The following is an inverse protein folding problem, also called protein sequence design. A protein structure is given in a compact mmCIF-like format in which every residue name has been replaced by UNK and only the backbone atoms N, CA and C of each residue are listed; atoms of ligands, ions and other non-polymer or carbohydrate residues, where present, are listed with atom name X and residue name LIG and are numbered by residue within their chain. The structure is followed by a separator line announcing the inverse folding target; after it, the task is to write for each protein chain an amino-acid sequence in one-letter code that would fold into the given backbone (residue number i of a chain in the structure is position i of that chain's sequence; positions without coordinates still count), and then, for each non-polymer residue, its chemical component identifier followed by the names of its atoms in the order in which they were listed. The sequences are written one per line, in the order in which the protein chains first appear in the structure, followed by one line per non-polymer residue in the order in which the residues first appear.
data_IF_036927918122
#
_entry.id   IF_036927918122
#
_cell.length_a   1.000
_cell.length_b   1.000
_cell.length_c   1.000
_cell.angle_alpha   90.00
_cell.angle_beta   90.00
_cell.angle_gamma   90.00
#
_symmetry.space_group_name_H-M   'P 1'
#
loop_
_entity.id
_entity.type
_entity.pdbx_description
1 polymer ?
#
# COMPACT_ATOMS: atom_id res chain seq x y z
N UNK A 1 23.24 10.90 2.92
CA UNK A 1 22.36 10.71 4.57
C UNK A 1 23.32 9.65 5.07
N UNK A 2 23.81 10.21 6.03
CA UNK A 2 24.44 8.37 7.52
C UNK A 2 23.00 8.01 7.80
N UNK A 3 23.07 6.72 8.32
CA UNK A 3 22.08 6.15 8.68
C UNK A 3 22.94 5.12 9.85
N UNK A 4 24.18 5.24 10.35
CA UNK A 4 24.66 4.57 11.31
C UNK A 4 25.11 3.09 10.48
N UNK A 5 24.25 2.22 10.01
CA UNK A 5 24.96 0.90 9.45
C UNK A 5 25.16 1.61 7.61
N UNK A 6 25.27 2.69 7.47
CA UNK A 6 26.15 3.00 6.17
C UNK A 6 25.44 4.18 5.47
N UNK A 7 25.90 4.80 4.45
CA UNK A 7 26.01 5.97 3.73
C UNK A 7 24.84 5.72 2.95
N UNK A 8 23.89 6.51 2.50
CA UNK A 8 22.51 6.78 1.35
C UNK A 8 22.62 7.52 0.80
N UNK A 9 23.09 7.69 -0.81
CA UNK A 9 23.44 8.79 -1.65
C UNK A 9 22.15 8.24 -2.54
N UNK A 10 21.35 9.81 -3.04
CA UNK A 10 19.92 9.78 -3.62
C UNK A 10 20.56 10.67 -4.70
N UNK A 11 20.33 10.58 -6.02
CA UNK A 11 20.97 11.62 -7.40
C UNK A 11 18.85 11.02 -7.81
N UNK A 12 18.43 13.08 -7.92
CA UNK A 12 17.43 12.92 -8.41
C UNK A 12 17.39 13.69 -9.65
N UNK A 13 16.93 13.32 -10.48
CA UNK A 13 16.92 12.96 -11.62
C UNK A 13 15.79 14.05 -12.11
N UNK A 14 14.43 13.89 -11.78
CA UNK A 14 13.18 14.13 -11.76
C UNK A 14 12.58 14.57 -10.69
N UNK A 15 11.65 15.42 -10.15
CA UNK A 15 10.92 15.63 -8.89
C UNK A 15 9.78 16.47 -9.42
N UNK A 16 8.05 15.79 -9.13
CA UNK A 16 7.56 16.52 -9.54
C UNK A 16 6.96 17.11 -8.15
N UNK A 17 7.26 16.38 -7.20
CA UNK A 17 7.63 17.28 -5.49
C UNK A 17 8.65 17.07 -4.60
N UNK A 18 8.85 18.15 -3.78
CA UNK A 18 9.69 17.94 -2.68
C UNK A 18 10.61 16.37 -2.49
N UNK A 19 11.40 16.13 -2.31
CA UNK A 19 11.51 14.82 -1.86
C UNK A 19 11.36 14.43 -0.13
N UNK A 20 11.59 15.66 0.58
CA UNK A 20 11.11 15.62 1.97
C UNK A 20 9.49 15.68 2.13
N UNK A 21 8.61 16.00 1.12
CA UNK A 21 7.45 16.01 1.35
C UNK A 21 6.53 14.79 1.02
N UNK A 22 7.31 13.46 0.00
CA UNK A 22 6.93 12.29 0.02
C UNK A 22 7.94 11.33 0.91
N UNK A 23 8.85 11.71 1.08
CA UNK A 23 9.71 10.59 1.90
C UNK A 23 10.60 10.62 2.83
N UNK A 24 10.53 9.84 3.76
CA UNK A 24 11.22 9.92 4.94
C UNK A 24 12.61 8.96 4.88
N UNK A 25 13.54 8.23 5.59
CA UNK A 25 14.56 7.85 5.93
C UNK A 25 14.54 6.88 7.43
N UNK A 26 14.68 5.19 7.13
CA UNK A 26 14.32 4.71 8.16
C UNK A 26 15.40 3.46 8.33
N UNK A 27 15.82 2.86 9.74
CA UNK A 27 16.58 1.20 9.71
C UNK A 27 15.64 0.14 9.24
N UNK A 28 16.43 -1.45 8.56
CA UNK A 28 15.80 -2.10 9.01
C UNK A 28 17.10 -3.34 8.98
N UNK A 29 16.46 -4.28 10.09
CA UNK A 29 17.45 -5.30 9.93
C UNK A 29 17.50 -6.11 9.21
N UNK A 30 17.88 -5.98 7.78
CA UNK A 30 18.60 -6.29 7.06
C UNK A 30 20.23 -5.96 6.19
N UNK A 31 21.22 -6.81 6.36
CA UNK A 31 22.58 -6.27 6.00
C UNK A 31 22.83 -6.24 4.67
N UNK A 32 22.13 -6.60 4.07
CA UNK A 32 22.47 -5.77 2.54
C UNK A 32 21.66 -4.54 2.30
N UNK A 33 20.57 -4.34 2.57
CA UNK A 33 19.52 -3.05 2.38
C UNK A 33 18.99 -2.37 3.77
N UNK A 34 20.06 -2.17 4.52
CA UNK A 34 19.55 -1.88 5.96
C UNK A 34 19.03 -0.36 6.48
N UNK A 35 18.83 -0.13 5.46
CA UNK A 35 17.81 1.11 5.09
C UNK A 35 16.52 0.90 4.66
N UNK A 36 15.05 1.93 4.56
CA UNK A 36 14.15 1.97 4.33
C UNK A 36 13.48 3.54 3.69
N UNK A 37 13.49 3.50 2.84
CA UNK A 37 12.53 4.95 2.29
C UNK A 37 10.94 4.76 2.92
N UNK A 38 10.60 5.22 4.00
CA UNK A 38 9.31 5.22 4.18
C UNK A 38 8.20 6.01 3.92
N UNK A 39 7.32 6.33 3.04
CA UNK A 39 6.31 6.93 2.49
C UNK A 39 5.73 8.26 3.53
N UNK A 40 5.79 9.26 3.27
CA UNK A 40 4.86 10.23 4.30
C UNK A 40 3.78 10.58 3.65
N UNK A 41 3.55 10.23 2.32
CA UNK A 41 1.86 10.01 1.73
C UNK A 41 0.89 8.98 1.81
N UNK A 42 1.27 7.71 2.58
CA UNK A 42 0.87 6.20 2.52
C UNK A 42 0.53 6.02 3.68
N UNK A 43 0.41 6.49 4.83
CA UNK A 43 -0.14 5.88 6.35
C UNK A 43 0.96 4.89 6.90
N UNK A 44 1.40 4.62 6.02
CA UNK A 44 2.10 2.95 6.26
C UNK A 44 2.81 3.15 7.73
N UNK A 45 3.95 4.21 7.95
CA UNK A 45 4.83 4.16 8.72
C UNK A 45 5.22 5.41 9.76
N UNK A 46 4.14 6.47 8.93
CA UNK A 46 4.47 8.15 9.26
C UNK A 46 2.63 8.18 8.97
N UNK A 47 2.12 8.90 9.82
CA UNK A 47 0.62 9.15 10.48
C UNK A 47 0.67 10.29 9.35
N UNK A 48 -0.26 10.11 8.34
CA UNK A 48 -0.96 11.30 6.85
C UNK A 48 -2.12 11.63 6.90
N UNK A 49 -2.45 13.24 6.64
CA UNK A 49 -3.69 13.53 6.29
C UNK A 49 -4.72 13.19 5.78
N UNK A 50 -5.71 12.75 5.78
CA UNK A 50 -6.19 12.02 4.30
C UNK A 50 -6.11 13.16 2.76
N UNK A 51 -6.38 14.48 2.95
CA UNK A 51 -5.96 14.90 2.17
C UNK A 51 -5.00 15.21 1.46
N UNK A 52 -3.47 15.16 2.37
CA UNK A 52 -2.72 14.60 1.52
C UNK A 52 -2.07 13.85 0.47
N UNK A 53 -2.97 12.45 1.13
CA UNK A 53 -2.86 11.32 0.85
C UNK A 53 -3.61 11.10 -0.86
N UNK A 54 -4.67 12.03 -0.67
CA UNK A 54 -5.27 12.13 -2.20
C UNK A 54 -4.93 13.06 -2.87
N UNK A 55 -4.46 14.46 -2.37
CA UNK A 55 -3.05 14.94 -3.53
C UNK A 55 -2.15 14.30 -3.78
N UNK A 56 -1.46 13.60 -3.33
CA UNK A 56 -0.11 12.44 -3.68
C UNK A 56 -0.82 11.68 -5.22
N UNK A 57 -1.97 10.90 -5.28
CA UNK A 57 -2.45 9.96 -5.27
C UNK A 57 -3.04 10.83 -7.03
N UNK A 58 -3.51 12.04 -6.95
CA UNK A 58 -4.24 12.78 -7.89
C UNK A 58 -2.75 13.65 -8.64
N UNK A 59 -1.73 13.95 -8.11
CA UNK A 59 -0.70 13.94 -8.77
C UNK A 59 0.19 13.16 -9.42
N UNK A 60 -0.09 12.05 -8.85
CA UNK A 60 0.69 10.55 -9.78
C UNK A 60 -0.08 10.09 -10.82
N UNK A 61 -1.79 10.35 -10.50
CA UNK A 61 -2.67 9.83 -11.63
C UNK A 61 -2.57 10.90 -12.74
N UNK A 62 -2.06 12.53 -12.44
CA UNK A 62 -2.05 13.12 -13.66
C UNK A 62 -0.91 13.22 -14.37
N UNK A 63 0.35 13.40 -13.83
CA UNK A 63 1.83 12.64 -14.41
C UNK A 63 1.38 11.21 -15.18
N UNK A 64 0.67 10.16 -15.39
CA UNK A 64 0.47 9.18 -16.36
C UNK A 64 -0.07 9.93 -17.87
N UNK A 65 0.67 8.93 -19.05
CA UNK A 65 -0.07 9.51 -20.21
C UNK A 65 -1.50 9.91 -20.40
N UNK A 66 -1.42 10.80 -20.97
CA UNK A 66 -2.81 10.95 -21.38
C UNK A 66 -3.95 9.69 -22.54
N UNK A 67 -3.40 9.24 -23.34
CA UNK A 67 -3.41 8.59 -24.30
C UNK A 67 -3.63 6.89 -24.23
N UNK A 68 -3.81 6.32 -22.83
CA UNK A 68 -3.70 5.27 -22.52
C UNK A 68 -5.16 4.28 -22.94
N UNK A 69 -4.89 3.52 -23.93
CA UNK A 69 -6.35 3.11 -24.33
C UNK A 69 -7.23 2.41 -23.27
N UNK A 70 -8.24 2.64 -23.44
CA UNK A 70 -9.39 2.12 -22.74
C UNK A 70 -10.09 0.77 -23.28
N UNK A 71 -10.62 -0.27 -22.40
CA UNK A 71 -10.58 -0.22 -20.82
C UNK A 71 -9.28 -0.68 -20.16
N UNK A 72 -9.48 0.26 -19.49
CA UNK A 72 -8.04 0.22 -18.09
C UNK A 72 -7.99 -0.53 -16.87
N UNK A 73 -7.20 -1.46 -16.87
CA UNK A 73 -7.40 -2.53 -15.50
C UNK A 73 -6.26 -2.00 -14.39
N UNK A 74 -6.05 -1.40 -13.39
CA UNK A 74 -4.97 -1.30 -12.05
C UNK A 74 -4.97 -1.98 -11.25
N UNK A 75 -3.31 -2.35 -11.06
CA UNK A 75 -3.30 -3.26 -10.26
C UNK A 75 -2.67 -2.47 -9.05
N UNK A 76 -2.75 -2.32 -8.14
CA UNK A 76 -2.18 -2.00 -6.91
C UNK A 76 -1.24 -3.25 -6.08
N UNK A 77 0.00 -3.08 -5.81
CA UNK A 77 0.50 -4.19 -4.88
C UNK A 77 0.68 -4.17 -3.56
N UNK A 78 0.26 -5.29 -2.84
CA UNK A 78 0.39 -5.84 -1.59
C UNK A 78 1.46 -5.48 -1.33
N UNK A 79 1.96 -4.84 0.06
CA UNK A 79 0.34 -4.66 0.97
C UNK A 79 0.63 -2.91 0.94
N UNK A 80 1.72 -2.64 0.50
CA UNK A 80 1.83 -0.90 0.46
C UNK A 80 0.99 0.04 -0.68
N UNK A 81 0.72 -0.83 -1.53
CA UNK A 81 0.17 0.35 -2.71
C UNK A 81 -1.42 0.15 -2.86
N UNK A 82 -1.84 -0.72 -1.96
CA UNK A 82 -3.19 -1.16 -1.97
C UNK A 82 -3.96 -0.19 -1.95
N UNK A 83 -4.26 0.93 -1.06
CA UNK A 83 -4.80 2.15 -0.71
C UNK A 83 -4.16 3.34 -2.00
N UNK A 84 -2.95 3.36 -2.12
CA UNK A 84 -2.28 4.20 -3.32
C UNK A 84 -3.11 3.48 -4.61
N UNK A 85 -2.73 2.44 -5.09
CA UNK A 85 -3.29 1.90 -6.19
C UNK A 85 -4.78 2.78 -6.62
N UNK A 86 -5.68 2.17 -5.79
CA UNK A 86 -7.42 2.53 -5.87
C UNK A 86 -7.68 4.08 -5.65
N UNK A 87 -6.60 4.24 -4.92
CA UNK A 87 -6.95 6.45 -5.03
C UNK A 87 -6.24 7.01 -6.53
N UNK A 88 -5.23 6.46 -7.01
CA UNK A 88 -4.88 6.59 -8.44
C UNK A 88 -5.86 6.29 -9.85
N UNK A 89 -6.38 4.66 -9.49
CA UNK A 89 -7.23 4.65 -10.04
C UNK A 89 -8.79 5.41 -9.90
N UNK A 90 -9.13 6.01 -8.79
CA UNK A 90 -9.92 6.67 -9.24
C UNK A 90 -9.74 8.51 -9.86
N UNK A 91 -8.59 8.97 -9.02
CA UNK A 91 -8.32 9.90 -9.53
C UNK A 91 -8.06 10.23 -11.17
N UNK A 92 -7.02 8.91 -11.88
CA UNK A 92 -7.40 8.79 -12.99
C UNK A 92 -8.91 8.68 -13.68
N UNK A 93 -9.12 8.22 -13.35
CA UNK A 93 -10.74 7.78 -14.07
C UNK A 93 -11.73 9.34 -14.08
N UNK A 94 -11.67 10.02 -12.85
CA UNK A 94 -11.84 11.27 -12.86
C UNK A 94 -11.13 12.29 -13.84
N UNK A 95 -9.91 12.33 -13.82
CA UNK A 95 -9.03 13.32 -15.03
C UNK A 95 -9.34 12.97 -16.63
N UNK A 96 -9.50 11.82 -16.91
CA UNK A 96 -9.38 10.88 -18.18
C UNK A 96 -10.84 10.42 -18.63
N UNK A 97 -11.62 10.08 -17.59
CA UNK A 97 -12.51 9.11 -17.93
C UNK A 97 -12.44 7.88 -18.83
N UNK A 98 -13.30 7.33 -19.43
CA UNK A 98 -13.70 6.11 -19.77
C UNK A 98 -13.82 4.87 -18.84
N UNK A 99 -14.12 3.74 -19.25
CA UNK A 99 -13.99 2.34 -18.66
C UNK A 99 -12.54 1.64 -17.53
N UNK A 100 -12.48 2.12 -16.21
CA UNK A 100 -12.01 1.80 -16.09
C UNK A 100 -12.03 0.96 -14.72
N UNK A 101 -11.17 -0.26 -14.36
CA UNK A 101 -11.60 -0.85 -13.23
C UNK A 101 -10.21 -1.16 -12.15
N UNK A 102 -10.57 -1.84 -11.18
CA UNK A 102 -9.06 -1.71 -10.57
C UNK A 102 -9.41 -3.25 -9.47
N UNK A 103 -7.82 -3.78 -9.07
CA UNK A 103 -7.98 -4.69 -8.42
C UNK A 103 -6.67 -4.79 -7.48
N UNK A 104 -5.87 -5.37 -6.48
CA UNK A 104 -5.11 -5.58 -6.08
C UNK A 104 -4.16 -6.53 -6.07
N UNK A 105 -3.14 -7.13 -5.93
CA UNK A 105 -2.53 -8.31 -5.35
C UNK A 105 -2.84 -8.41 -3.53
N UNK A 106 -3.00 -9.62 -3.45
CA UNK A 106 -3.00 -10.04 -2.16
C UNK A 106 -2.63 -11.17 -1.34
N UNK A 107 -2.28 -11.17 0.00
CA UNK A 107 -2.05 -12.65 1.07
C UNK A 107 -2.81 -13.11 1.36
N UNK A 108 -3.71 -12.96 1.20
CA UNK A 108 -5.09 -13.39 1.82
C UNK A 108 -5.62 -14.19 1.32
N UNK A 109 -6.25 -15.53 1.13
CA UNK A 109 -6.90 -16.34 0.79
C UNK A 109 -8.63 -16.08 0.86
N UNK A 110 -9.04 -15.72 -0.62
CA UNK A 110 -10.67 -15.76 -0.84
C UNK A 110 -11.23 -17.21 -1.39
N UNK A 111 -12.19 -17.63 -1.08
CA UNK A 111 -13.19 -18.70 -2.12
C UNK A 111 -13.65 -18.33 -3.22
N UNK A 112 -12.56 -17.61 -4.36
CA UNK A 112 -12.82 -17.32 -5.73
C UNK A 112 -11.58 -17.73 -6.87
N UNK A 113 -11.97 -17.85 -7.31
CA UNK A 113 -10.94 -18.48 -8.94
C UNK A 113 -9.32 -17.17 -8.92
N UNK A 114 -8.35 -17.98 -8.71
CA UNK A 114 -7.14 -17.15 -8.92
C UNK A 114 -7.38 -16.82 -10.58
N UNK A 115 -7.01 -15.69 -10.72
CA UNK A 115 -6.44 -15.06 -12.08
C UNK A 115 -4.76 -15.66 -11.98
N UNK A 116 -3.78 -15.31 -11.20
CA UNK A 116 -2.57 -15.76 -11.49
C UNK A 116 -1.75 -15.68 -9.71
N UNK A 117 -0.70 -16.45 -9.84
CA UNK A 117 0.01 -16.22 -8.60
C UNK A 117 1.67 -15.66 -9.15
N UNK A 118 2.12 -14.95 -8.16
CA UNK A 118 3.65 -14.40 -8.79
C UNK A 118 4.71 -14.22 -7.42
N UNK A 119 5.75 -14.71 -7.23
CA UNK A 119 6.35 -14.60 -6.20
C UNK A 119 7.58 -13.37 -6.37
N UNK A 120 7.89 -13.13 -5.04
CA UNK A 120 8.72 -11.73 -5.20
C UNK A 120 10.30 -12.41 -4.77
N UNK A 121 11.26 -12.09 -6.02
CA UNK A 121 12.44 -12.49 -5.78
C UNK A 121 12.92 -12.96 -4.23
N UNK A 122 12.40 -11.27 -3.80
CA UNK A 122 13.82 -11.03 -2.53
C UNK A 122 12.81 -10.54 -1.07
N UNK A 123 11.34 -10.92 -1.39
CA UNK A 123 10.68 -10.59 -0.16
C UNK A 123 10.11 -12.17 0.92
N UNK A 124 10.54 -12.12 1.97
CA UNK A 124 10.13 -13.33 2.96
C UNK A 124 8.54 -13.97 3.24
N UNK A 125 7.98 -13.19 2.12
CA UNK A 125 7.19 -13.67 2.10
C UNK A 125 6.34 -13.38 0.86
N UNK A 126 6.96 -14.24 0.22
CA UNK A 126 6.59 -14.36 -1.50
C UNK A 126 5.81 -14.29 -2.46
N UNK A 127 4.74 -15.32 -2.00
CA UNK A 127 3.34 -15.33 -2.82
C UNK A 127 2.80 -14.08 -2.49
N UNK A 128 2.54 -13.63 -4.03
CA UNK A 128 1.18 -13.03 -4.02
C UNK A 128 0.04 -13.45 -5.00
N UNK A 129 -1.35 -13.04 -4.33
CA UNK A 129 -2.45 -13.74 -5.22
C UNK A 129 -2.90 -12.53 -5.77
N UNK A 130 -3.44 -13.30 -7.28
CA UNK A 130 -4.39 -11.91 -7.91
C UNK A 130 -5.32 -13.39 -8.32
N UNK A 131 -6.96 -12.34 -8.14
CA UNK A 131 -7.98 -13.10 -8.21
C UNK A 131 -8.48 -12.28 -9.25
N UNK A 132 -9.61 -12.91 -10.19
CA UNK A 132 -10.17 -12.88 -11.07
C UNK A 132 -10.82 -11.97 -11.05
N UNK A 133 -11.08 -10.64 -11.52
CA UNK A 133 -12.24 -9.71 -11.13
C UNK A 133 -13.44 -10.02 -11.39
N UNK A 134 -14.37 -9.63 -10.82
CA UNK A 134 -15.76 -9.96 -11.26
C UNK A 134 -16.60 -8.54 -12.10
N UNK A 135 -17.26 -9.02 -12.77
CA UNK A 135 -17.86 -8.22 -13.42
C UNK A 135 -17.19 -7.56 -15.04
N UNK A 136 -15.51 -7.96 -15.01
CA UNK A 136 -14.77 -7.55 -16.01
C UNK A 136 -14.49 -8.59 -17.19
N UNK A 137 -14.66 -8.25 -18.23
CA UNK A 137 -14.16 -9.06 -19.78
C UNK A 137 -12.37 -8.78 -20.18
N UNK A 138 -12.09 -10.03 -19.11
CA UNK A 138 -10.49 -9.38 -19.86
C UNK A 138 -9.98 -9.58 -20.92
N UNK A 139 -10.66 -9.87 -21.43
CA UNK A 139 -10.45 -9.53 -23.27
C UNK A 139 -10.45 -8.11 -24.17
N UNK A 140 -11.50 -7.34 -22.89
CA UNK A 140 -11.64 -6.06 -23.31
C UNK A 140 -10.52 -5.06 -22.66
N UNK A 141 -9.34 -5.48 -22.04
CA UNK A 141 -8.80 -4.37 -21.50
C UNK A 141 -7.75 -4.36 -22.36
N UNK A 142 -7.61 -3.09 -22.49
CA UNK A 142 -6.86 -2.58 -23.33
C UNK A 142 -5.49 -2.10 -22.71
N UNK A 143 -5.47 -1.38 -21.64
CA UNK A 143 -4.25 -0.95 -20.43
C UNK A 143 -4.12 -1.82 -19.43
N UNK A 144 -2.78 -2.52 -18.92
CA UNK A 144 -2.96 -2.95 -17.84
C UNK A 144 -2.03 -1.46 -17.25
N UNK A 145 -2.33 -1.10 -15.99
CA UNK A 145 -1.50 0.15 -15.10
C UNK A 145 -1.23 -0.71 -13.66
N UNK A 146 -0.13 -0.69 -13.55
CA UNK A 146 0.38 -1.09 -12.49
C UNK A 146 0.76 -0.35 -10.98
N UNK A 147 0.36 -0.31 -10.41
CA UNK A 147 0.66 0.89 -9.32
C UNK A 147 1.90 0.10 -8.21
N UNK A 148 2.98 0.63 -7.58
CA UNK A 148 3.69 0.39 -6.32
C UNK A 148 3.96 1.79 -5.45
N UNK A 149 4.49 1.81 -4.37
CA UNK A 149 5.11 2.98 -3.80
C UNK A 149 6.57 3.37 -4.11
N UNK A 150 7.47 2.48 -4.20
CA UNK A 150 8.86 2.55 -4.90
C UNK A 150 8.99 1.35 -6.16
N UNK A 151 9.56 2.44 -6.86
CA UNK A 151 10.28 1.05 -7.83
C UNK A 151 11.45 1.49 -7.52
N UNK A 152 12.22 -0.03 -7.34
CA UNK A 152 14.08 0.23 -7.26
C UNK A 152 14.64 -0.30 -8.20
N UNK A 153 14.60 -1.63 -8.88
CA UNK A 153 15.13 -2.17 -9.83
C UNK A 153 13.92 -2.24 -11.13
N UNK A 154 12.47 -2.09 -11.16
CA UNK A 154 10.96 -2.90 -11.89
C UNK A 154 10.78 -4.00 -11.59
N UNK A 155 11.80 -5.30 -11.04
CA UNK A 155 11.71 -6.37 -11.48
C UNK A 155 10.18 -7.08 -11.09
N UNK A 156 9.80 -6.56 -9.64
CA UNK A 156 8.69 -7.16 -8.86
C UNK A 156 7.30 -6.76 -10.61
N UNK A 157 7.18 -4.99 -10.81
CA UNK A 157 6.21 -4.94 -11.63
C UNK A 157 6.85 -5.60 -13.01
N UNK A 158 7.20 -5.95 -13.15
CA UNK A 158 8.18 -6.33 -14.24
C UNK A 158 7.61 -7.76 -14.64
N UNK A 159 7.61 -8.75 -13.19
CA UNK A 159 7.30 -10.09 -13.17
C UNK A 159 5.45 -10.01 -13.24
N UNK A 160 5.34 -8.89 -12.31
CA UNK A 160 3.63 -8.85 -12.00
C UNK A 160 2.81 -8.70 -13.59
N UNK A 161 3.39 -7.77 -14.11
CA UNK A 161 3.16 -7.36 -15.56
C UNK A 161 2.91 -8.49 -17.00
N UNK A 162 3.89 -9.38 -16.65
CA UNK A 162 4.41 -10.31 -17.43
C UNK A 162 3.08 -11.81 -17.12
N UNK A 163 2.53 -11.59 -15.51
CA UNK A 163 2.50 -12.45 -15.11
C UNK A 163 0.70 -12.14 -15.53
N UNK A 164 0.36 -11.23 -15.06
CA UNK A 164 -1.41 -10.84 -15.66
C UNK A 164 -1.87 -10.61 -17.27
N UNK A 165 -0.64 -10.04 -18.14
CA UNK A 165 -0.74 -10.13 -19.29
C UNK A 165 -0.99 -11.60 -20.35
N UNK A 166 -0.95 -12.48 -19.82
CA UNK A 166 -1.06 -13.46 -20.34
C UNK A 166 -2.48 -13.80 -20.34
N UNK A 167 -3.22 -13.22 -19.25
CA UNK A 167 -4.65 -13.30 -19.10
C UNK A 167 -5.49 -11.98 -19.92
N UNK A 168 -4.83 -11.18 -20.50
CA UNK A 168 -5.29 -9.98 -21.21
C UNK A 168 -5.05 -10.06 -22.77
N UNK A 169 -5.80 -10.80 -23.60
CA UNK A 169 -5.44 -10.64 -24.89
C UNK A 169 -5.74 -9.69 -25.55
N UNK A 170 -6.70 -9.17 -25.18
CA UNK A 170 -6.12 -7.73 -25.94
C UNK A 170 -5.81 -6.46 -25.01
N UNK A 171 -4.66 -6.60 -24.56
CA UNK A 171 -3.82 -5.92 -24.26
C UNK A 171 -2.78 -5.26 -25.10
N UNK A 172 -3.24 -3.59 -25.01
CA UNK A 172 -2.17 -3.28 -25.80
C UNK A 172 -0.82 -2.42 -25.38
N UNK A 173 -1.43 -1.88 -23.93
CA UNK A 173 -0.29 -0.96 -23.39
C UNK A 173 -0.16 -1.23 -21.75
N UNK A 174 1.19 -1.55 -20.97
CA UNK A 174 1.41 -1.44 -19.94
C UNK A 174 1.85 0.12 -19.56
N UNK A 175 0.65 0.58 -18.10
CA UNK A 175 2.00 1.96 -17.70
C UNK A 175 2.19 1.29 -15.78
N UNK A 176 2.96 1.65 -15.59
CA UNK A 176 3.80 1.75 -14.54
C UNK A 176 3.55 3.52 -13.58
N UNK A 177 3.22 3.13 -12.31
CA UNK A 177 2.98 4.69 -11.60
C UNK A 177 3.51 4.23 -9.94
N UNK A 178 4.63 5.03 -9.62
CA UNK A 178 4.84 4.92 -8.09
C UNK A 178 5.02 6.47 -7.68
N UNK A 179 5.35 6.95 -6.39
CA UNK A 179 5.68 7.96 -6.08
C UNK A 179 7.05 7.50 -5.88
N UNK A 180 8.22 7.09 -6.26
CA UNK A 180 9.35 7.21 -6.38
C UNK A 180 9.97 6.22 -7.42
N UNK A 181 10.57 6.66 -8.41
CA UNK A 181 11.31 5.65 -9.21
C UNK A 181 13.10 5.81 -9.14
N UNK A 182 13.33 4.77 -8.42
CA UNK A 182 14.73 4.47 -8.00
C UNK A 182 15.70 3.48 -9.32
N UNK A 183 14.87 3.21 -9.89
CA UNK A 183 16.17 2.25 -11.35
C UNK A 183 16.69 2.86 -12.07
N UNK A 184 16.78 4.36 -12.73
CA UNK A 184 17.79 4.79 -12.74
C UNK A 184 17.63 4.70 -14.47
N UNK A 185 16.51 4.78 -14.90
CA UNK A 185 15.89 5.34 -16.56
C UNK A 185 15.64 3.96 -17.28
N UNK A 186 14.84 3.10 -16.50
CA UNK A 186 13.22 2.12 -16.85
C UNK A 186 14.09 0.97 -18.07
N UNK A 187 15.08 0.80 -17.81
CA UNK A 187 15.83 -0.26 -18.60
C UNK A 187 14.84 -1.88 -18.24
N UNK A 188 14.11 -1.76 -17.41
CA UNK A 188 13.43 -2.74 -16.37
C UNK A 188 11.89 -2.81 -17.84
N UNK A 189 11.38 -1.81 -18.37
CA UNK A 189 10.83 -1.55 -19.18
C UNK A 189 10.50 -2.34 -20.36
N UNK A 190 11.69 -2.38 -20.74
CA UNK A 190 12.34 -3.27 -22.16
C UNK A 190 11.56 -4.49 -21.97
N UNK A 191 11.87 -5.13 -20.69
CA UNK A 191 11.00 -6.87 -20.34
C UNK A 191 10.06 -7.21 -20.42
N UNK A 192 9.00 -5.48 -20.57
CA UNK A 192 7.62 -5.63 -20.62
C UNK A 192 6.59 -6.33 -21.58
N UNK A 193 5.69 -7.68 -21.57
CA UNK A 193 5.20 -8.06 -22.93
C UNK A 193 4.91 -7.04 -23.87
N UNK A 194 4.21 -5.80 -23.28
CA UNK A 194 3.86 -4.76 -24.39
C UNK A 194 4.64 -3.53 -24.33
N UNK A 195 4.00 -2.90 -25.46
CA UNK A 195 4.93 -1.20 -24.81
C UNK A 195 4.54 -0.61 -23.81
N UNK A 196 5.76 -0.25 -23.00
CA UNK A 196 5.62 -0.09 -21.78
C UNK A 196 6.00 1.24 -20.96
N UNK A 197 5.14 2.06 -19.97
CA UNK A 197 5.85 3.51 -19.47
C UNK A 197 5.67 3.55 -18.33
N UNK A 198 6.90 3.93 -17.52
CA UNK A 198 6.69 4.52 -16.34
C UNK A 198 5.83 5.94 -15.88
N UNK A 199 5.99 6.17 -14.89
CA UNK A 199 5.23 8.01 -14.36
C UNK A 199 5.76 7.96 -12.64
N UNK A 200 6.43 8.73 -12.51
CA UNK A 200 6.91 9.03 -10.91
C UNK A 200 6.57 10.05 -10.53
N UNK A 201 6.48 10.74 -9.08
CA UNK A 201 6.52 11.98 -8.71
C UNK A 201 7.72 12.27 -8.34
N UNK A 202 8.82 11.59 -7.90
CA UNK A 202 10.14 11.45 -8.42
C UNK A 202 10.84 10.35 -8.77
N UNK A 203 12.02 10.34 -9.75
CA UNK A 203 13.22 9.68 -10.51
C UNK A 203 14.04 10.13 -10.24
N UNK A 204 15.40 9.08 -10.26
CA UNK A 204 16.35 9.12 -9.84
C UNK A 204 17.33 7.59 -9.75
N UNK A 205 18.34 7.93 -8.86
CA UNK A 205 19.70 6.36 -8.83
C UNK A 205 19.39 6.47 -7.43
N UNK A 206 19.73 5.69 -6.52
CA UNK A 206 20.05 5.42 -5.58
C UNK A 206 21.12 4.76 -4.81
N UNK A 207 21.88 4.85 -4.30
CA UNK A 207 23.85 4.22 -4.00
C UNK A 207 23.37 4.03 -2.21
N UNK A 208 24.11 2.45 -1.84
CA UNK A 208 23.68 2.20 -0.70
C UNK A 208 25.45 1.62 -0.31
N UNK A 209 25.70 2.54 0.31
CA UNK A 209 27.36 1.86 0.91
C UNK A 209 27.56 1.51 2.05
N UNK A 210 27.47 0.10 2.93
CA UNK A 210 27.51 -0.25 4.13
C UNK A 210 28.36 0.33 4.68
N UNK A 211 28.41 0.51 5.42
CA UNK A 211 29.72 0.64 6.75
C UNK A 211 30.38 -0.18 6.85
N UNK A 212 31.56 -0.11 7.14
CA UNK A 212 32.67 -1.00 7.53
C UNK A 212 32.17 -1.65 8.61
N UNK A 213 32.02 -3.31 8.55
CA UNK A 213 31.51 -4.12 9.56
C UNK A 213 31.87 -3.80 11.04
N UNK A 214 30.91 -2.86 11.47
CA UNK A 214 30.42 -3.13 13.17
C UNK A 214 30.40 -4.24 13.17
N UNK A 215 30.48 -5.22 14.45
CA UNK A 215 29.64 -6.30 14.40
C UNK A 215 28.38 -6.20 14.40
N UNK A 216 27.74 -7.10 13.48
CA UNK A 216 26.14 -7.17 13.38
C UNK A 216 25.93 -7.91 14.55
N UNK A 217 24.84 -6.79 15.52
CA UNK A 217 24.03 -6.96 16.34
C UNK A 217 23.49 -8.64 15.75
N UNK A 218 23.28 -9.62 16.87
CA UNK A 218 22.67 -10.81 16.32
C UNK A 218 21.41 -10.69 16.19
N UNK A 219 21.35 -11.20 15.12
CA UNK A 219 19.63 -11.50 14.58
C UNK A 219 18.72 -12.27 15.16
N UNK A 220 18.80 -11.44 16.60
CA UNK A 220 17.59 -12.02 17.67
C UNK A 220 15.90 -12.23 16.91
N UNK A 221 15.90 -13.47 16.89
CA UNK A 221 14.87 -13.59 16.62
C UNK A 221 13.11 -13.60 16.06
N UNK A 222 13.39 -12.50 14.75
CA UNK A 222 12.54 -12.77 13.42
C UNK A 222 12.75 -13.61 12.74
N UNK A 223 12.53 -14.90 12.43
CA UNK A 223 12.54 -15.87 11.83
C UNK A 223 11.66 -15.43 11.19
N UNK A 224 11.59 -14.99 9.94
CA UNK A 224 10.85 -14.82 8.43
C UNK A 224 9.79 -15.94 8.92
N UNK A 225 8.00 -15.85 9.57
CA UNK A 225 6.94 -16.88 9.28
C UNK A 225 7.13 -16.96 7.67
N UNK A 226 7.45 -17.77 7.39
CA UNK A 226 7.72 -18.19 5.57
C UNK A 226 5.95 -18.28 5.21
N UNK A 227 5.58 -17.06 5.30
CA UNK A 227 3.90 -17.57 3.93
C UNK A 227 3.06 -18.41 4.02
N UNK A 228 2.68 -18.06 5.50
CA UNK A 228 1.01 -18.35 6.02
C UNK A 228 0.25 -16.81 5.22
N UNK A 229 -0.22 -17.76 4.74
CA UNK A 229 -1.75 -16.46 3.96
C UNK A 229 -2.73 -16.76 4.92
N UNK A 230 -3.14 -15.95 4.90
CA UNK A 230 -4.23 -15.51 6.38
C UNK A 230 -5.61 -15.70 4.93
N UNK A 231 -7.02 -15.92 5.70
CA UNK A 231 -8.29 -15.99 5.02
C UNK A 231 -9.63 -15.35 5.47
N UNK A 232 -9.84 -14.94 4.42
CA UNK A 232 -11.40 -13.59 4.42
C UNK A 232 -12.29 -14.45 3.54
N UNK A 233 -13.44 -13.77 4.50
CA UNK A 233 -14.74 -14.23 3.32
C UNK A 233 -15.19 -13.49 2.10
N UNK A 234 -15.50 -14.19 1.04
CA UNK A 234 -15.89 -13.74 -0.14
C UNK A 234 -16.22 -11.99 -0.18
N UNK A 235 -17.37 -12.12 0.92
CA UNK A 235 -18.26 -10.47 0.24
C UNK A 235 -16.76 -9.44 0.91
N UNK A 236 -16.00 -9.73 1.73
CA UNK A 236 -14.86 -8.95 2.44
C UNK A 236 -13.87 -8.12 1.49
N UNK A 237 -13.95 -9.04 0.34
CA UNK A 237 -12.79 -8.70 -0.54
C UNK A 237 -12.31 -7.06 -0.85
N UNK A 238 -12.87 -6.23 -0.74
CA UNK A 238 -12.22 -4.78 -0.49
C UNK A 238 -11.38 -4.53 -1.62
N UNK A 239 -11.74 -5.04 -2.84
CA UNK A 239 -11.11 -4.65 -4.03
C UNK A 239 -10.55 -5.85 -4.62
N UNK A 240 -9.82 -7.05 -4.00
CA UNK A 240 -9.09 -8.01 -4.39
C UNK A 240 -10.33 -8.93 -5.66
N UNK A 241 -11.13 -8.70 -5.89
CA UNK A 241 -12.08 -9.14 -6.72
C UNK A 241 -12.45 -8.15 -7.87
N UNK A 242 -11.49 -7.07 -7.73
CA UNK A 242 -12.14 -6.06 -8.36
C UNK A 242 -13.04 -4.61 -7.92
N UNK A 243 -13.04 -3.70 -8.84
CA UNK A 243 -14.12 -2.52 -8.48
C UNK A 243 -13.80 -1.82 -9.49
N UNK A 244 -15.24 -1.45 -9.83
CA UNK A 244 -15.36 -0.25 -11.07
C UNK A 244 -15.13 1.15 -10.67
N UNK A 245 -14.61 1.85 -11.59
CA UNK A 245 -14.42 3.89 -11.15
C UNK A 245 -16.02 3.89 -10.81
N UNK A 246 -15.66 5.12 -9.43
CA UNK A 246 -17.20 5.35 -9.16
C UNK A 246 -18.17 4.31 -8.48
N UNK A 247 -17.85 3.12 -8.38
CA UNK A 247 -18.47 2.15 -7.58
C UNK A 247 -18.31 2.51 -6.05
N UNK A 248 -20.07 2.64 -5.66
CA UNK A 248 -19.91 2.93 -4.32
C UNK A 248 -19.26 1.71 -2.91
N UNK A 249 -18.65 2.48 -2.06
CA UNK A 249 -18.41 1.67 -1.17
C UNK A 249 -18.82 2.06 0.17
N UNK A 250 -19.71 0.82 0.69
CA UNK A 250 -20.47 0.91 2.29
C UNK A 250 -19.55 1.25 3.17
N UNK A 251 -19.49 2.00 3.47
CA UNK A 251 -18.84 3.00 5.05
C UNK A 251 -19.98 2.54 6.10
N UNK A 252 -19.50 2.05 7.63
CA UNK A 252 -19.70 1.74 8.46
C UNK A 252 -20.71 3.17 8.85
N UNK A 253 -21.78 3.05 9.58
CA UNK A 253 -22.28 4.18 10.39
C UNK A 253 -21.42 4.52 11.39
N UNK A 254 -20.72 5.88 11.53
CA UNK A 254 -19.44 5.98 12.58
C UNK A 254 -19.73 7.14 13.01
N UNK A 255 -19.63 7.48 14.08
CA UNK A 255 -19.68 9.27 14.41
C UNK A 255 -18.81 9.06 16.13
N UNK A 256 -17.65 9.67 15.80
CA UNK A 256 -16.75 10.31 17.17
C UNK A 256 -17.08 10.56 18.34
N UNK A 257 -16.51 9.86 19.57
CA UNK A 257 -17.41 10.35 20.34
C UNK A 257 -17.40 11.95 21.05
N UNK A 258 -19.02 12.50 21.78
CA UNK A 258 -18.79 14.00 21.89
C UNK A 258 -17.45 15.01 21.88
N UNK A 259 -16.98 15.71 21.63
CA UNK A 259 -16.26 16.63 22.18
C UNK A 259 -14.56 15.78 21.51
N UNK A 260 -14.77 14.73 20.85
CA UNK A 260 -12.79 14.26 20.40
C UNK A 260 -13.36 15.10 18.80
N UNK A 261 -12.40 16.09 18.30
CA UNK A 261 -11.81 16.64 17.31
C UNK A 261 -10.39 16.18 16.82
N UNK A 262 -9.68 15.56 17.06
CA UNK A 262 -8.36 14.47 16.74
C UNK A 262 -8.60 13.26 16.41
N UNK A 263 -8.29 12.98 15.57
CA UNK A 263 -8.84 11.36 15.26
C UNK A 263 -7.22 10.69 14.44
N UNK A 264 -7.17 9.42 14.69
CA UNK A 264 -6.69 8.71 13.82
C UNK A 264 -7.61 7.25 13.63
N UNK A 265 -7.40 7.00 12.29
CA UNK A 265 -8.08 5.85 11.52
C UNK A 265 -7.12 4.68 10.77
N UNK A 266 -6.82 3.99 11.48
CA UNK A 266 -6.06 2.51 11.52
C UNK A 266 -6.48 1.62 10.74
N UNK A 267 -5.88 0.81 9.19
CA UNK A 267 -6.70 0.47 8.41
C UNK A 267 -5.57 -0.91 9.21
N UNK A 268 -6.42 -1.95 9.05
CA UNK A 268 -5.22 -3.27 9.07
C UNK A 268 -4.59 -4.22 8.10
N UNK A 269 -3.11 -4.55 7.80
CA UNK A 269 -3.05 -5.17 6.70
C UNK A 269 -2.70 -4.56 5.58
N UNK A 270 -3.62 -5.26 4.72
CA UNK A 270 -3.86 -4.96 3.35
C UNK A 270 -5.86 -4.09 3.07
N UNK A 271 -6.25 -4.17 4.03
CA UNK A 271 -7.77 -3.49 4.27
C UNK A 271 -7.34 -1.90 4.90
N UNK A 272 -6.97 -1.50 3.55
CA UNK A 272 -6.56 0.36 4.02
C UNK A 272 -7.32 1.65 3.03
N UNK A 273 -7.74 0.89 2.13
CA UNK A 273 -8.54 1.94 1.48
C UNK A 273 -10.10 2.00 2.07
N UNK A 274 -11.26 1.07 2.01
CA UNK A 274 -12.18 1.72 2.73
C UNK A 274 -12.15 2.83 4.22
N UNK A 275 -10.78 2.41 5.35
CA UNK A 275 -10.65 2.98 6.17
C UNK A 275 -10.31 4.63 6.15
N UNK A 276 -9.64 4.54 4.67
CA UNK A 276 -8.98 5.75 4.07
C UNK A 276 -10.71 6.95 3.48
N UNK A 277 -11.11 6.17 3.18
CA UNK A 277 -12.55 7.15 3.07
C UNK A 277 -13.76 7.23 4.15
N UNK A 278 -13.36 6.26 4.93
CA UNK A 278 -13.50 6.90 6.45
C UNK A 278 -13.30 8.35 7.17
N UNK A 279 -11.83 8.08 6.85
CA UNK A 279 -10.81 8.81 7.58
C UNK A 279 -11.06 10.70 6.76
N UNK A 280 -11.60 10.58 5.10
CA UNK A 280 -11.77 11.20 4.30
C UNK A 280 -12.95 12.12 4.51
N UNK A 281 -14.29 11.28 4.90
CA UNK A 281 -15.48 11.81 5.44
C UNK A 281 -15.11 12.89 6.76
N UNK A 282 -14.35 11.98 7.77
CA UNK A 282 -14.35 12.71 9.05
C UNK A 282 -13.65 13.89 8.62
N UNK A 283 -12.74 13.83 8.18
CA UNK A 283 -11.87 15.20 7.73
C UNK A 283 -12.78 16.18 7.27
N UNK A 284 -13.55 15.95 6.30
CA UNK A 284 -14.66 16.71 5.24
C UNK A 284 -15.94 17.77 6.46
N UNK A 285 -15.85 16.45 7.82
CA UNK A 285 -17.03 16.80 8.65
C UNK A 285 -16.36 17.58 9.59
N UNK A 286 -15.03 18.09 9.55
CA UNK A 286 -13.95 19.22 10.15
C UNK A 286 -13.20 18.53 11.14
N UNK A 287 -12.56 17.17 11.43
CA UNK A 287 -11.77 16.33 12.61
C UNK A 287 -10.91 16.87 11.80
N UNK A 288 -9.92 17.05 12.86
CA UNK A 288 -8.34 16.60 12.75
C UNK A 288 -8.11 15.30 12.70
N UNK A 289 -8.14 14.79 11.32
CA UNK A 289 -7.83 13.38 11.51
C UNK A 289 -6.19 13.06 10.42
N UNK A 290 -6.04 12.14 11.08
CA UNK A 290 -5.06 11.33 10.13
C UNK A 290 -5.04 9.77 10.40
N UNK A 291 -4.49 9.03 9.23
CA UNK A 291 -4.67 7.98 8.55
C UNK A 291 -2.97 7.24 8.63
N UNK A 292 -3.04 5.71 9.20
CA UNK A 292 -2.46 5.00 9.30
C UNK A 292 -2.87 2.91 8.74
N UNK A 293 -2.05 3.03 8.54
CA UNK A 293 -2.06 0.86 8.76
C UNK A 293 -1.18 0.48 9.41
N UNK A 294 -1.37 -0.61 9.49
CA UNK A 294 -0.81 -2.25 10.40
C UNK A 294 0.40 -2.59 9.20
N UNK A 295 1.45 -3.03 9.53
CA UNK A 295 2.31 -3.15 8.31
C UNK A 295 2.86 -4.93 9.02
N UNK A 296 3.53 -5.59 8.28
CA UNK A 296 4.12 -6.82 8.63
C UNK A 296 5.91 -6.52 8.61
N UNK A 297 6.46 -5.57 7.80
CA UNK A 297 7.54 -5.62 7.71
C UNK A 297 7.68 -4.67 9.28
N UNK A 298 9.09 -5.03 9.51
CA UNK A 298 9.70 -4.72 11.00
C UNK A 298 11.19 -3.66 10.52
N UNK A 299 10.44 -2.42 11.26
CA UNK A 299 11.43 -1.44 10.92
C UNK A 299 11.92 -0.96 11.99
N UNK A 300 13.44 -0.75 12.48
CA UNK A 300 13.78 0.00 13.85
C UNK A 300 13.42 1.31 13.70
N UNK A 301 13.00 1.58 15.32
CA UNK A 301 13.20 3.06 15.78
C UNK A 301 14.10 3.82 15.24
N UNK A 302 14.24 5.03 14.94
CA UNK A 302 14.97 5.68 14.48
C UNK A 302 14.71 6.70 13.30
N UNK A 303 15.16 8.01 13.17
CA UNK A 303 14.99 8.77 11.99
C UNK A 303 13.36 8.69 11.61
N UNK A 304 12.62 8.88 10.66
CA UNK A 304 11.68 8.73 10.39
C UNK A 304 10.43 8.08 11.06
N UNK A 305 11.11 6.60 11.83
CA UNK A 305 10.25 5.47 13.14
C UNK A 305 10.86 6.44 14.42
N UNK A 306 10.27 6.93 15.29
CA UNK A 306 10.06 7.44 16.31
C UNK A 306 9.46 6.36 17.46
N UNK A 307 8.64 5.43 16.78
CA UNK A 307 7.93 4.64 17.88
C UNK A 307 7.16 3.33 17.15
N UNK A 308 7.51 2.47 17.78
CA UNK A 308 7.04 1.10 17.05
C UNK A 308 5.78 0.26 18.36
N UNK A 309 4.74 0.03 17.76
CA UNK A 309 4.15 -1.09 18.62
C UNK A 309 3.98 -2.40 17.40
N UNK A 310 4.40 -3.15 18.34
CA UNK A 310 3.81 -4.70 17.90
C UNK A 310 2.77 -5.31 18.61
N UNK A 311 2.24 -6.04 17.93
CA UNK A 311 1.21 -6.84 18.05
C UNK A 311 0.91 -8.52 17.05
N UNK A 312 0.09 -9.56 17.56
CA UNK A 312 -0.16 -9.99 16.34
C UNK A 312 -1.70 -9.60 15.12
N UNK A 313 -1.04 -10.46 14.17
CA UNK A 313 -1.84 -10.10 12.92
C UNK A 313 -3.31 -10.46 13.26
N UNK A 314 -4.61 -10.22 12.42
CA UNK A 314 -5.87 -10.11 12.62
C UNK A 314 -6.31 -11.12 12.02
N UNK A 315 -5.57 -11.70 10.53
CA UNK A 315 -5.85 -12.52 10.04
C UNK A 315 -5.26 -13.89 9.93
N UNK A 316 -5.03 -14.26 11.53
CA UNK A 316 -4.68 -15.70 12.21
C UNK A 316 -3.51 -16.30 11.58
N UNK A 317 -2.59 -15.75 10.83
CA UNK A 317 -1.41 -16.05 10.28
C UNK A 317 -0.41 -16.10 11.39
N UNK A 318 -0.49 -15.45 12.55
CA UNK A 318 0.82 -15.89 13.96
C UNK A 318 2.00 -14.48 13.40
N UNK A 319 1.62 -13.81 12.31
CA UNK A 319 2.89 -13.06 11.81
C UNK A 319 2.65 -11.98 13.02
N UNK A 320 3.79 -11.76 13.26
CA UNK A 320 3.92 -10.11 13.46
C UNK A 320 3.71 -8.84 13.21
N UNK A 321 2.75 -7.97 13.37
CA UNK A 321 2.03 -6.74 13.41
C UNK A 321 3.05 -5.63 13.63
N UNK A 322 2.85 -4.57 13.15
CA UNK A 322 3.47 -3.39 13.66
C UNK A 322 2.55 -2.42 13.53
N UNK A 323 2.92 -1.14 14.22
CA UNK A 323 1.96 -0.19 14.08
C UNK A 323 3.13 1.44 14.54
N UNK A 324 3.49 1.89 13.27
CA UNK A 324 4.62 2.73 13.71
C UNK A 324 3.96 4.33 13.91
N UNK A 325 4.97 5.32 14.70
CA UNK A 325 4.49 6.65 15.29
C UNK A 325 3.28 6.74 15.47
N UNK A 326 2.44 5.76 16.36
CA UNK A 326 1.15 5.83 16.66
C UNK A 326 1.34 5.34 18.23
N UNK A 327 0.90 6.83 19.16
CA UNK A 327 1.24 6.90 20.47
C UNK A 327 -0.14 7.39 21.33
N UNK A 328 -0.77 6.74 22.54
CA UNK A 328 -2.14 7.30 23.35
C UNK A 328 -1.69 8.78 23.62
N UNK A 329 -0.50 8.96 23.66
CA UNK A 329 -0.20 10.23 24.44
C UNK A 329 -0.27 11.32 23.62
N UNK A 330 -0.48 11.40 22.09
CA UNK A 330 -0.84 12.02 21.49
C UNK A 330 -1.94 12.81 21.34
N UNK A 331 -2.80 12.35 22.18
CA UNK A 331 -4.17 12.81 22.15
C UNK A 331 -5.60 12.35 21.07
N UNK A 332 -4.82 11.71 20.39
CA UNK A 332 -6.09 11.15 19.20
C UNK A 332 -6.81 10.02 19.52
N UNK A 333 -7.86 10.22 19.23
CA UNK A 333 -9.10 8.88 19.68
C UNK A 333 -8.81 8.54 18.24
N UNK A 334 -8.39 6.48 18.64
CA UNK A 334 -7.76 5.82 17.83
C UNK A 334 -8.90 4.96 17.24
N UNK A 335 -9.22 4.82 16.11
CA UNK A 335 -10.27 3.34 15.71
C UNK A 335 -9.83 2.81 14.63
N UNK A 336 -9.44 1.58 15.34
CA UNK A 336 -8.51 0.46 14.62
C UNK A 336 -9.91 -0.41 13.61
N UNK A 337 -10.08 0.26 12.27
CA UNK A 337 -10.82 -0.31 11.31
C UNK A 337 -10.17 -1.81 10.54
N UNK A 338 -10.97 -2.78 10.67
CA UNK A 338 -10.78 -4.11 10.55
C UNK A 338 -12.03 -4.92 9.25
N UNK A 339 -11.63 -5.91 8.94
CA UNK A 339 -12.33 -6.65 7.80
C UNK A 339 -12.66 -8.09 8.34
N UNK A 340 -11.65 -8.49 9.52
CA UNK A 340 -11.95 -9.59 10.13
C UNK A 340 -13.02 -9.84 11.04
N UNK A 341 -13.34 -10.92 11.13
CA UNK A 341 -14.73 -11.09 12.22
C UNK A 341 -14.25 -10.25 13.65
N UNK A 342 -15.34 -9.93 14.60
CA UNK A 342 -15.27 -9.24 15.42
C UNK A 342 -14.68 -9.96 16.69
N UNK A 343 -13.49 -9.13 17.51
CA UNK A 343 -12.41 -9.51 18.29
C UNK A 343 -11.86 -10.50 18.11
N UNK A 344 -10.83 -10.37 16.46
CA UNK A 344 -9.87 -10.64 15.82
C UNK A 344 -8.76 -9.59 16.18
N UNK A 345 -8.96 -8.09 16.60
CA UNK A 345 -7.77 -7.32 16.50
C UNK A 345 -7.34 -7.78 18.31
N UNK A 346 -6.21 -7.64 17.74
CA UNK A 346 -5.21 -8.29 18.88
C UNK A 346 -5.83 -6.86 20.15
N UNK A 347 -5.57 -7.33 21.11
CA UNK A 347 -5.91 -6.57 22.28
C UNK A 347 -4.83 -5.51 22.50
N UNK A 348 -3.67 -6.25 22.36
CA UNK A 348 -2.19 -5.09 22.84
C UNK A 348 -2.52 -3.93 21.43
N UNK A 349 -2.85 -3.83 20.59
CA UNK A 349 -3.13 -2.87 19.91
C UNK A 349 -3.77 -1.91 20.28
N UNK A 350 -5.42 -2.50 20.88
CA UNK A 350 -6.18 -1.21 21.52
C UNK A 350 -6.27 -1.10 22.93
N UNK A 351 -5.83 -1.94 23.51
CA UNK A 351 -5.13 -1.46 25.13
C UNK A 351 -4.16 -0.04 25.01
N UNK A 352 -2.91 -0.15 24.15
CA UNK A 352 -1.93 0.49 23.91
C UNK A 352 -2.30 1.97 23.64
N UNK A 353 -3.17 1.70 22.52
CA UNK A 353 -3.93 3.31 22.23
C UNK A 353 -5.12 4.11 22.73
N UNK A 354 -5.73 2.93 23.56
CA UNK A 354 -6.85 3.24 24.05
C UNK A 354 -8.22 3.48 22.97
N UNK A 355 -7.69 2.38 22.09
CA UNK A 355 -8.47 2.65 20.68
C UNK A 355 -9.70 1.62 20.85
N UNK A 356 -11.09 2.00 19.57
CA UNK A 356 -12.11 0.92 19.60
C UNK A 356 -11.56 0.28 18.20
N UNK A 357 -12.26 -0.49 18.25
CA UNK A 357 -12.52 -1.77 17.25
C UNK A 357 -13.76 -1.52 16.45
N UNK A 358 -13.34 -0.96 15.06
CA UNK A 358 -14.85 -0.59 14.14
C UNK A 358 -14.70 -1.90 12.69
N UNK A 359 -15.35 -2.75 12.91
CA UNK A 359 -15.55 -3.98 11.88
C UNK A 359 -16.30 -3.26 10.74
N UNK A 360 -15.86 -3.37 9.72
CA UNK A 360 -16.73 -3.44 8.14
C UNK A 360 -17.16 -4.21 7.70
N UNK A 361 -17.78 -5.13 8.72
CA UNK A 361 -18.68 -6.19 8.04
C UNK A 361 -20.46 -6.69 8.70
N UNK A 362 -20.35 -5.35 9.60
CA UNK A 362 -22.20 -4.85 10.21
C UNK A 362 -23.07 -4.94 9.25
N UNK A 363 -24.18 -5.24 9.63
CA UNK A 363 -25.21 -4.76 8.90
C UNK A 363 -25.36 -3.56 8.42
N UNK A 364 -25.43 -3.10 7.35
CA UNK A 364 -25.52 -2.51 6.01
C UNK A 364 -23.82 -1.69 5.61
N UNK A 365 -23.14 -2.65 5.78
CA UNK A 365 -21.48 -2.50 5.04
C UNK A 365 -21.50 -3.68 4.47
N UNK A 366 -22.92 -4.56 3.82
CA UNK A 366 -22.82 -5.34 2.45
C UNK A 366 -22.63 -4.64 0.99
N UNK A 367 -21.74 -4.73 0.17
CA UNK A 367 -21.59 -4.37 -1.03
C UNK A 367 -23.13 -4.00 -1.55
#
# INVERSE_FOLDING_TARGET
MDLGAGTLSLEIERALRPLDSLCGFARRRNPRRAFLIVSRVLGRHIPVRPSEMRVAARDLAAALPSDLPGPVLTVGLAETAVCLGQTVHEERARLRGGESHFLHSTRQEIDAPLLCRFEEPHSHASAHLIYRPEGLDLARVRTLLLVDDEISTGTTLANLGAAIARHLPGLERIAAASLTDWSGGGAWLDSMPRPASASSLIEGRLEWRPAKATEAAPATGFAAVAGRLGRIERHWNSGRLGSQAGAPIALPAYSPPAGQRRLRVVGTGEFTYPPFLLAERLEREGHDVVVQATSRSPVLPGGAVGAALRFSDNYGTDVPNFLYNAEAADGRHTIVCHETPPGSVDPALVEALGAEALFFGGPGCAP
#
